data_IF_631547193056
#
_entry.id   IF_631547193056
#
_cell.length_a   1.000
_cell.length_b   1.000
_cell.length_c   1.000
_cell.angle_alpha   90.00
_cell.angle_beta   90.00
_cell.angle_gamma   90.00
#
_symmetry.space_group_name_H-M   'P 1'
#
loop_
_entity.id
_entity.type
_entity.pdbx_description
1 polymer ?
#
# COMPACT_ATOMS: atom_id res chain seq x y z
N UNK A 1 27.28 -4.92 53.29
CA UNK A 1 26.49 -5.40 52.47
C UNK A 1 26.71 -5.29 50.78
N UNK A 2 27.69 -5.96 50.42
CA UNK A 2 27.76 -6.07 49.06
C UNK A 2 26.79 -6.50 48.39
N UNK A 3 26.02 -5.79 47.37
CA UNK A 3 25.14 -6.28 46.45
C UNK A 3 26.04 -7.31 45.21
N UNK A 4 25.87 -8.73 45.27
CA UNK A 4 26.50 -9.52 44.99
C UNK A 4 25.09 -9.69 43.41
N UNK A 5 25.14 -9.20 42.67
CA UNK A 5 24.62 -9.85 40.95
C UNK A 5 24.88 -9.56 39.99
N UNK A 6 25.67 -10.69 40.06
CA UNK A 6 26.35 -11.39 38.96
C UNK A 6 24.93 -11.82 37.94
N UNK A 7 24.71 -10.90 37.03
CA UNK A 7 23.68 -11.47 35.81
C UNK A 7 24.87 -11.77 34.66
N UNK A 8 25.19 -12.80 34.81
CA UNK A 8 25.45 -14.22 33.67
C UNK A 8 24.56 -14.06 32.91
N UNK A 9 24.39 -13.19 31.67
CA UNK A 9 23.70 -13.84 30.44
C UNK A 9 23.85 -14.56 29.82
N UNK A 10 23.39 -15.65 29.70
CA UNK A 10 23.85 -16.53 28.54
C UNK A 10 23.89 -16.15 27.01
N UNK A 11 25.49 -15.70 26.48
CA UNK A 11 25.85 -15.76 24.92
C UNK A 11 24.82 -16.63 24.19
N UNK A 12 23.73 -16.03 23.54
CA UNK A 12 23.27 -17.01 22.64
C UNK A 12 24.21 -16.82 21.65
N UNK A 13 23.89 -17.95 21.12
CA UNK A 13 24.80 -18.41 19.61
C UNK A 13 24.20 -18.06 18.29
N UNK A 14 24.52 -16.39 17.67
CA UNK A 14 23.81 -16.31 16.85
C UNK A 14 24.16 -17.25 15.63
N UNK A 15 23.14 -17.99 14.56
CA UNK A 15 23.24 -18.74 13.72
C UNK A 15 24.05 -17.77 12.65
N UNK A 16 25.24 -18.72 11.78
CA UNK A 16 25.84 -18.10 10.61
C UNK A 16 25.08 -17.97 9.82
N UNK A 17 24.79 -16.49 9.77
CA UNK A 17 23.76 -16.25 8.23
C UNK A 17 24.64 -16.05 7.13
N UNK A 18 24.32 -17.61 6.25
CA UNK A 18 24.65 -17.70 4.99
C UNK A 18 24.93 -16.96 4.03
N UNK A 19 25.18 -15.80 4.12
CA UNK A 19 25.00 -14.69 2.38
C UNK A 19 24.89 -15.76 1.28
N UNK A 20 23.90 -15.22 0.73
CA UNK A 20 23.81 -15.73 -0.66
C UNK A 20 25.43 -14.98 -1.37
N UNK A 21 25.93 -15.66 -2.42
CA UNK A 21 27.09 -15.25 -2.93
C UNK A 21 26.15 -14.24 -4.42
N UNK A 22 25.91 -12.99 -3.98
CA UNK A 22 25.61 -12.54 -5.21
C UNK A 22 26.64 -12.57 -6.52
N UNK A 23 25.99 -12.65 -7.29
CA UNK A 23 27.33 -12.83 -8.52
C UNK A 23 27.10 -12.27 -9.18
N UNK A 24 28.43 -11.01 -9.36
CA UNK A 24 28.86 -9.68 -10.27
C UNK A 24 27.73 -9.86 -11.19
N UNK A 25 26.61 -8.73 -11.25
CA UNK A 25 26.19 -8.35 -12.33
C UNK A 25 27.29 -7.79 -13.44
N UNK A 26 27.08 -8.47 -14.41
CA UNK A 26 28.15 -8.37 -15.36
C UNK A 26 27.29 -6.91 -16.32
N UNK A 27 27.71 -5.50 -15.97
CA UNK A 27 27.30 -4.64 -16.82
C UNK A 27 27.75 -4.35 -18.12
N UNK A 28 26.48 -5.14 -18.93
CA UNK A 28 27.41 -5.23 -20.69
C UNK A 28 27.51 -4.27 -20.88
N UNK A 29 28.02 -3.65 -21.57
CA UNK A 29 28.18 -2.72 -22.85
C UNK A 29 27.13 -1.69 -23.11
N UNK A 30 27.40 -0.01 -22.44
CA UNK A 30 25.96 0.98 -22.49
C UNK A 30 25.53 1.14 -24.58
N UNK A 31 26.01 0.38 -25.28
CA UNK A 31 25.50 0.96 -26.57
C UNK A 31 24.52 -1.03 -26.88
N UNK A 32 24.91 -1.61 -25.68
CA UNK A 32 24.40 -3.43 -26.50
C UNK A 32 22.80 -2.98 -26.89
N UNK A 33 22.17 -3.46 -27.79
CA UNK A 33 20.59 -3.43 -28.10
C UNK A 33 19.86 -3.50 -27.25
N UNK A 34 18.80 -3.15 -26.96
CA UNK A 34 17.80 -3.96 -26.00
C UNK A 34 17.80 -5.37 -26.03
N UNK A 35 18.66 -5.99 -25.20
CA UNK A 35 18.33 -7.58 -25.65
C UNK A 35 17.16 -7.93 -24.95
N UNK A 36 16.68 -8.19 -26.03
CA UNK A 36 14.71 -8.71 -25.79
C UNK A 36 14.55 -9.64 -24.65
N UNK A 37 14.98 -9.24 -23.47
CA UNK A 37 13.88 -9.81 -22.18
C UNK A 37 12.71 -9.89 -22.45
N UNK A 38 11.98 -10.87 -22.56
CA UNK A 38 10.52 -10.91 -22.22
C UNK A 38 10.11 -10.01 -21.22
N UNK A 39 9.01 -9.20 -20.88
CA UNK A 39 9.18 -9.02 -20.08
C UNK A 39 8.17 -9.87 -18.81
N UNK A 40 8.69 -9.93 -17.97
CA UNK A 40 8.05 -11.17 -16.64
C UNK A 40 6.69 -10.50 -16.45
N UNK A 41 5.30 -11.36 -17.07
CA UNK A 41 3.91 -11.43 -16.28
C UNK A 41 3.80 -10.92 -14.80
N UNK A 42 3.17 -9.63 -14.78
CA UNK A 42 2.80 -10.14 -12.99
C UNK A 42 1.48 -11.12 -13.07
N UNK A 43 1.92 -12.09 -11.85
CA UNK A 43 0.70 -12.72 -11.75
C UNK A 43 -0.63 -12.17 -11.07
N UNK A 44 -1.80 -13.10 -11.44
CA UNK A 44 -2.89 -12.68 -10.93
C UNK A 44 -3.10 -12.33 -9.05
N UNK A 45 -2.44 -13.54 -8.76
CA UNK A 45 -2.44 -13.42 -7.21
C UNK A 45 -1.70 -12.09 -6.92
N UNK A 46 -0.13 -11.61 -7.49
CA UNK A 46 0.01 -10.65 -7.06
C UNK A 46 -0.85 -9.54 -7.29
N UNK A 47 -1.34 -8.93 -8.37
CA UNK A 47 -2.00 -7.96 -8.79
C UNK A 47 -3.53 -7.82 -7.68
N UNK A 48 -4.27 -8.91 -7.25
CA UNK A 48 -4.83 -8.66 -6.41
C UNK A 48 -4.48 -8.77 -4.97
N UNK A 49 -2.80 -9.07 -4.31
CA UNK A 49 -2.48 -8.46 -3.33
C UNK A 49 -2.04 -7.00 -3.76
N UNK A 50 -1.61 -6.70 -4.63
CA UNK A 50 -1.37 -4.76 -4.48
C UNK A 50 -2.87 -4.11 -4.37
N UNK A 51 -3.83 -4.73 -5.14
CA UNK A 51 -4.95 -4.32 -4.78
C UNK A 51 -5.43 -4.15 -3.23
N UNK A 52 -5.52 -5.15 -2.83
CA UNK A 52 -5.98 -5.54 -1.19
C UNK A 52 -4.65 -4.62 -0.47
N UNK A 53 -3.18 -4.42 -0.44
CA UNK A 53 -2.48 -3.53 -0.02
C UNK A 53 -3.21 -2.35 0.38
N UNK A 54 -3.82 -1.67 -0.94
CA UNK A 54 -3.91 -0.07 -1.39
C UNK A 54 -5.34 0.14 -0.87
N UNK A 55 -6.40 -0.73 -1.05
CA UNK A 55 -7.98 -0.46 -0.92
C UNK A 55 -8.33 -1.38 -0.16
N UNK A 56 -7.63 -2.35 0.61
CA UNK A 56 -8.46 -3.46 1.19
C UNK A 56 -9.34 -4.69 0.33
N UNK A 57 -10.19 -4.68 0.84
CA UNK A 57 -11.75 -5.04 0.00
C UNK A 57 -12.40 -4.43 -0.43
N UNK A 58 -12.14 -2.93 -0.96
CA UNK A 58 -13.13 -2.19 -1.42
C UNK A 58 -12.77 -2.34 -2.95
N UNK A 59 -13.95 -2.11 -3.86
CA UNK A 59 -14.48 -2.17 -5.17
C UNK A 59 -13.86 -1.65 -6.15
N UNK A 60 -13.67 -0.23 -5.15
CA UNK A 60 -13.43 1.49 -5.64
C UNK A 60 -12.31 1.71 -5.27
N UNK A 61 -11.21 2.27 -5.81
CA UNK A 61 -9.92 2.95 -5.78
C UNK A 61 -9.44 3.92 -6.15
N UNK A 62 -8.66 4.98 -5.91
CA UNK A 62 -7.80 5.42 -6.66
C UNK A 62 -6.98 5.58 -7.53
N UNK A 63 -6.50 5.87 -8.44
CA UNK A 63 -4.96 5.81 -9.28
C UNK A 63 -4.29 6.23 -8.58
N UNK A 64 -3.05 6.08 -8.40
CA UNK A 64 -1.91 6.33 -7.36
C UNK A 64 -1.44 7.89 -7.93
N UNK A 65 -0.88 7.65 -9.32
CA UNK A 65 -0.62 8.55 -10.30
C UNK A 65 -1.30 9.84 -10.33
N UNK A 66 -2.65 9.88 -10.99
CA UNK A 66 -3.58 10.62 -11.05
C UNK A 66 -4.73 11.05 -10.60
N UNK A 67 -5.16 10.15 -9.27
CA UNK A 67 -6.34 10.20 -8.25
C UNK A 67 -7.49 9.83 -8.84
N UNK A 68 -7.78 9.43 -10.33
CA UNK A 68 -8.93 9.17 -10.77
C UNK A 68 -9.48 7.85 -10.20
N UNK A 69 -10.69 8.19 -10.20
CA UNK A 69 -11.32 6.66 -9.94
C UNK A 69 -10.82 5.16 -10.71
N UNK A 70 -10.68 3.59 -9.66
CA UNK A 70 -10.51 2.31 -10.86
C UNK A 70 -10.85 1.61 -9.90
N UNK A 71 -11.32 0.93 -10.84
CA UNK A 71 -12.18 -0.45 -10.40
C UNK A 71 -11.01 -1.74 -10.00
N UNK A 72 -11.76 -2.69 -9.04
CA UNK A 72 -10.37 -3.95 -9.02
C UNK A 72 -10.88 -4.71 -10.04
N UNK A 73 -11.74 -4.80 -10.46
CA UNK A 73 -11.56 -5.25 -12.06
C UNK A 73 -11.35 -5.07 -13.42
N UNK A 74 -11.13 -3.75 -13.04
CA UNK A 74 -10.51 -2.63 -14.42
C UNK A 74 -9.34 -1.95 -13.92
N UNK A 75 -8.18 -2.17 -13.55
CA UNK A 75 -6.53 -1.15 -13.24
C UNK A 75 -5.74 -1.74 -13.68
N UNK A 76 -4.65 -1.43 -13.70
CA UNK A 76 -3.35 -1.35 -14.13
C UNK A 76 -2.43 -1.70 -12.86
N UNK A 77 -1.43 -2.65 -12.79
CA UNK A 77 -0.41 -2.47 -11.93
C UNK A 77 1.21 -1.82 -12.91
N UNK A 78 1.19 -0.75 -11.88
CA UNK A 78 2.60 -0.04 -12.37
C UNK A 78 3.85 -0.25 -11.56
N UNK A 79 5.18 -0.05 -11.97
CA UNK A 79 6.12 -0.60 -11.06
C UNK A 79 6.65 0.82 -10.72
N UNK A 80 6.99 1.02 -9.58
CA UNK A 80 7.58 1.94 -8.88
C UNK A 80 9.20 2.07 -9.37
N UNK A 81 9.58 1.45 -9.39
CA UNK A 81 10.73 1.16 -9.93
C UNK A 81 10.92 0.84 -11.44
N UNK A 82 10.79 1.35 -12.62
CA UNK A 82 10.63 0.83 -13.79
C UNK A 82 11.29 -0.62 -14.22
N UNK A 83 10.53 -1.69 -14.76
CA UNK A 83 11.39 -2.99 -14.93
C UNK A 83 12.53 -2.84 -15.80
N UNK A 84 12.92 -2.19 -16.78
CA UNK A 84 13.94 -1.19 -17.82
C UNK A 84 15.15 -1.16 -16.84
N UNK A 85 14.90 -0.87 -15.54
CA UNK A 85 16.10 -0.44 -14.89
C UNK A 85 16.28 -1.48 -13.16
N UNK A 86 15.75 -2.56 -13.75
CA UNK A 86 15.82 -3.74 -12.70
C UNK A 86 14.80 -4.03 -11.53
N UNK A 87 13.33 -3.22 -11.79
CA UNK A 87 12.16 -3.31 -11.32
C UNK A 87 11.76 -4.63 -10.81
N UNK A 88 11.35 -4.76 -9.91
CA UNK A 88 10.69 -6.27 -9.40
C UNK A 88 9.20 -6.36 -9.70
N UNK A 89 9.24 -7.59 -9.68
CA UNK A 89 7.19 -7.97 -9.65
C UNK A 89 6.48 -7.84 -8.30
N UNK A 90 7.67 -7.65 -7.45
CA UNK A 90 6.77 -8.19 -5.59
C UNK A 90 6.04 -6.98 -5.44
N UNK A 91 4.92 -7.03 -4.99
CA UNK A 91 3.93 -6.11 -4.34
C UNK A 91 4.30 -5.09 -3.58
N UNK A 92 5.52 -4.86 -3.11
CA UNK A 92 6.56 -4.21 -2.75
C UNK A 92 6.46 -2.62 -3.84
N UNK A 93 6.67 -3.26 -4.71
CA UNK A 93 7.41 -2.41 -6.25
C UNK A 93 5.88 -2.11 -7.22
N UNK A 94 5.03 -2.86 -7.02
CA UNK A 94 4.11 -2.29 -7.86
C UNK A 94 2.74 -1.16 -7.10
N UNK A 95 2.43 -0.52 -7.43
CA UNK A 95 1.21 0.06 -7.11
C UNK A 95 -0.25 0.11 -8.48
N UNK A 96 -1.36 0.61 -8.00
CA UNK A 96 -2.33 0.59 -8.42
C UNK A 96 -2.43 1.80 -9.75
N UNK A 97 -2.99 1.60 -10.85
CA UNK A 97 -2.58 2.48 -11.95
C UNK A 97 -3.86 2.13 -13.01
N UNK A 98 -4.64 3.79 -13.23
CA UNK A 98 -5.37 3.72 -14.59
C UNK A 98 -4.18 3.25 -15.50
N UNK A 99 -5.11 2.80 -17.01
CA UNK A 99 -4.28 2.67 -17.91
C UNK A 99 -3.62 3.55 -19.19
N UNK A 100 -4.42 4.68 -18.82
CA UNK A 100 -4.08 5.88 -19.43
C UNK A 100 -2.45 6.45 -19.06
N UNK A 101 -2.12 5.87 -17.35
CA UNK A 101 -1.59 6.80 -16.64
C UNK A 101 -0.18 5.57 -16.93
N UNK A 102 -0.32 4.06 -17.08
CA UNK A 102 0.61 2.98 -17.19
C UNK A 102 1.18 2.84 -18.56
N UNK A 103 0.39 3.18 -19.31
CA UNK A 103 0.83 3.68 -20.95
C UNK A 103 1.57 4.83 -21.49
N UNK A 104 1.06 5.84 -20.52
CA UNK A 104 2.21 7.27 -20.59
C UNK A 104 3.17 7.06 -20.17
N UNK A 105 4.06 6.26 -19.42
CA UNK A 105 4.71 6.12 -18.14
C UNK A 105 5.93 5.71 -18.91
N UNK A 106 5.85 4.67 -19.48
CA UNK A 106 6.94 3.85 -20.50
C UNK A 106 8.10 3.59 -19.00
N UNK A 107 9.57 4.04 -19.31
CA UNK A 107 10.39 3.37 -18.75
C UNK A 107 11.04 4.39 -17.29
N UNK A 108 10.37 5.15 -17.44
CA UNK A 108 9.82 6.28 -16.32
C UNK A 108 9.69 5.55 -15.06
N UNK A 109 10.53 5.95 -13.30
CA UNK A 109 10.02 5.72 -12.45
C UNK A 109 8.32 6.02 -11.89
N UNK A 110 8.03 5.38 -11.38
CA UNK A 110 6.18 5.68 -11.09
C UNK A 110 6.37 7.44 -10.35
N UNK A 111 7.68 7.51 -9.18
CA UNK A 111 7.40 8.56 -8.63
C UNK A 111 8.09 10.15 -9.26
N UNK A 112 8.69 9.80 -10.27
CA UNK A 112 9.48 11.09 -10.70
C UNK A 112 8.15 11.06 -11.80
N UNK A 113 7.17 10.31 -12.44
CA UNK A 113 6.46 10.75 -13.53
C UNK A 113 5.57 10.84 -12.72
N UNK A 114 4.53 10.61 -11.57
CA UNK A 114 3.90 11.66 -10.97
C UNK A 114 4.38 12.96 -10.15
N UNK A 115 5.33 13.04 -9.94
CA UNK A 115 5.96 14.38 -9.48
C UNK A 115 5.96 15.43 -10.95
N UNK A 116 6.04 14.73 -11.67
CA UNK A 116 6.79 16.02 -13.40
C UNK A 116 4.99 16.14 -13.71
N UNK A 117 3.81 14.90 -13.73
CA UNK A 117 3.04 15.35 -14.18
C UNK A 117 1.69 15.64 -13.68
N UNK A 118 1.67 15.64 -12.18
CA UNK A 118 0.66 15.65 -11.61
C UNK A 118 1.32 16.64 -9.79
N UNK A 119 2.30 17.47 -10.08
CA UNK A 119 2.43 18.08 -9.01
C UNK A 119 1.99 18.45 -8.11
N UNK A 120 0.23 18.66 -8.23
CA UNK A 120 -0.73 19.07 -7.36
C UNK A 120 -0.80 17.79 -6.19
N UNK A 121 -0.57 16.54 -6.57
CA UNK A 121 -0.97 14.93 -6.27
C UNK A 121 -0.05 14.53 -5.58
N UNK A 122 1.44 15.43 -5.80
CA UNK A 122 2.44 14.69 -5.16
C UNK A 122 2.91 15.45 -3.25
N UNK A 123 2.64 14.32 -2.86
CA UNK A 123 3.27 14.75 -1.24
C UNK A 123 4.66 15.29 -1.77
N UNK A 124 4.90 16.15 -1.27
CA UNK A 124 6.34 16.64 -0.96
C UNK A 124 6.60 15.81 0.57
N UNK A 125 7.76 15.25 0.20
CA UNK A 125 8.46 14.49 1.46
C UNK A 125 8.67 15.83 2.20
N UNK A 126 8.22 17.07 2.89
CA UNK A 126 8.99 17.38 3.84
C UNK A 126 9.46 16.59 4.74
N UNK A 127 10.86 16.63 5.38
CA UNK A 127 11.59 15.87 5.92
C UNK A 127 11.16 16.05 7.72
N UNK A 128 9.73 15.17 8.25
CA UNK A 128 9.50 14.90 9.19
C UNK A 128 10.53 15.23 9.93
N UNK A 129 10.87 16.11 10.69
CA UNK A 129 11.85 16.62 11.81
C UNK A 129 11.20 16.00 13.05
N UNK A 130 12.08 14.76 13.45
CA UNK A 130 11.95 13.95 14.63
C UNK A 130 11.89 14.96 15.81
N UNK A 131 10.68 15.43 16.11
CA UNK A 131 10.75 16.34 17.29
C UNK A 131 11.19 15.41 18.78
N UNK A 132 12.19 15.48 19.01
CA UNK A 132 12.61 14.64 20.33
C UNK A 132 11.67 14.13 21.49
N UNK A 133 12.16 13.35 21.91
CA UNK A 133 10.84 12.20 23.25
C UNK A 133 11.53 13.14 24.48
N UNK A 134 10.66 14.24 25.11
CA UNK A 134 10.67 14.54 26.05
C UNK A 134 9.69 13.55 27.02
N UNK A 135 10.23 13.41 28.54
CA UNK A 135 9.76 12.56 29.29
C UNK A 135 9.18 13.23 30.39
N UNK A 136 7.98 12.66 30.71
CA UNK A 136 7.47 12.31 32.32
C UNK A 136 6.36 12.00 32.50
N UNK A 137 5.20 10.91 32.90
CA UNK A 137 5.71 10.62 34.07
C UNK A 137 3.79 11.34 34.85
N UNK A 138 3.22 10.90 35.48
CA UNK A 138 2.28 9.95 35.75
C UNK A 138 1.27 9.99 36.60
N UNK A 139 -0.05 9.05 36.81
CA UNK A 139 -0.71 9.15 38.05
C UNK A 139 -2.16 8.52 37.45
N UNK A 140 -2.79 7.50 37.37
CA UNK A 140 -3.86 6.18 37.61
C UNK A 140 -4.49 6.54 39.36
N UNK A 141 -4.97 5.71 39.61
CA UNK A 141 -6.61 5.37 38.80
C UNK A 141 -7.91 6.06 40.30
N UNK A 142 -9.39 5.75 39.53
CA UNK A 142 -10.44 5.24 40.54
C UNK A 142 -11.57 5.19 39.78
N UNK A 143 -11.91 3.79 39.85
CA UNK A 143 -13.23 3.24 39.34
C UNK A 143 -14.23 4.14 40.54
N UNK A 144 -15.97 4.49 39.59
CA UNK A 144 -16.84 3.67 40.44
C UNK A 144 -18.01 4.46 39.85
N UNK A 145 -19.38 3.80 39.18
CA UNK A 145 -20.29 4.09 39.77
C UNK A 145 -21.43 4.23 38.79
N UNK A 146 -22.61 3.94 38.55
CA UNK A 146 -23.72 4.28 38.31
C UNK A 146 -24.74 4.21 37.00
N UNK A 147 -25.33 4.02 36.31
CA UNK A 147 -26.66 4.08 35.34
C UNK A 147 -27.65 4.83 36.17
N UNK A 148 -28.50 5.97 35.37
CA UNK A 148 -29.73 5.17 34.61
C UNK A 148 -30.04 5.79 33.37
N UNK A 149 -30.43 4.75 32.56
CA UNK A 149 -31.56 5.07 31.48
C UNK A 149 -32.19 6.20 30.94
N UNK A 150 -31.81 5.92 29.58
CA UNK A 150 -32.58 7.29 28.85
C UNK A 150 -32.81 5.97 27.34
N UNK A 151 -34.30 5.86 26.85
CA UNK A 151 -35.45 5.52 26.02
C UNK A 151 -34.93 5.12 24.64
N UNK A 152 -35.37 4.23 23.92
CA UNK A 152 -35.60 4.03 22.95
C UNK A 152 -35.92 4.83 22.30
N UNK A 153 -35.53 5.23 20.90
CA UNK A 153 -35.76 5.70 19.76
C UNK A 153 -36.47 4.85 18.47
N UNK A 154 -37.30 4.82 18.17
CA UNK A 154 -37.74 3.63 16.83
C UNK A 154 -36.52 3.81 15.40
N UNK A 155 -36.64 2.55 15.21
CA UNK A 155 -36.03 1.86 14.24
C UNK A 155 -37.14 2.20 12.71
N UNK A 156 -37.19 3.54 12.17
CA UNK A 156 -38.23 3.40 10.61
C UNK A 156 -37.46 3.06 9.48
N UNK A 157 -37.58 1.28 8.53
CA UNK A 157 -36.99 0.68 8.16
C UNK A 157 -37.32 1.83 6.83
N UNK A 158 -36.07 2.21 6.02
CA UNK A 158 -35.83 2.62 4.56
C UNK A 158 -36.38 1.90 3.62
N UNK A 159 -37.74 2.92 3.13
CA UNK A 159 -38.20 2.27 1.63
C UNK A 159 -37.28 2.03 0.67
N UNK A 160 -37.55 0.42 0.03
CA UNK A 160 -36.71 -0.04 -1.03
C UNK A 160 -36.65 0.78 -2.17
N UNK A 161 -36.11 1.19 -3.11
CA UNK A 161 -35.96 2.07 -4.17
C UNK A 161 -36.58 1.52 -5.59
N UNK A 162 -36.71 -0.10 -5.28
CA UNK A 162 -37.30 -0.18 -7.04
C UNK A 162 -38.50 -0.86 -6.70
N UNK A 163 -39.45 -0.15 -5.97
CA UNK A 163 -41.20 -0.17 -6.11
C UNK A 163 -41.73 0.46 -7.22
N UNK A 164 -41.47 1.06 -8.33
CA UNK A 164 -42.22 0.81 -9.61
C UNK A 164 -43.00 -0.10 -10.50
N UNK A 165 -44.28 0.29 -10.21
CA UNK A 165 -45.47 -0.21 -10.48
C UNK A 165 -45.30 -0.55 -12.03
N UNK A 166 -45.29 -1.49 -12.91
CA UNK A 166 -45.80 -1.16 -14.30
C UNK A 166 -46.86 -1.33 -14.63
N UNK A 167 -47.67 -0.49 -15.42
CA UNK A 167 -48.81 -0.49 -16.07
C UNK A 167 -49.23 -1.14 -16.79
N UNK A 168 -50.38 -1.95 -16.21
CA UNK A 168 -51.03 -3.08 -16.91
C UNK A 168 -51.25 -3.08 -18.45
N UNK A 169 -50.52 -3.89 -19.55
CA UNK A 169 -50.95 -4.04 -20.58
C UNK A 169 -52.26 -5.03 -20.79
N UNK A 170 -53.42 -4.57 -21.11
CA UNK A 170 -54.72 -5.64 -21.82
C UNK A 170 -54.29 -5.80 -23.17
N UNK A 171 -54.32 -6.79 -23.68
CA UNK A 171 -54.01 -7.70 -24.73
C UNK A 171 -55.54 -7.23 -25.64
#
# INVERSE_FOLDING_TARGET
MPNDFDISVPIIKVPKITVPKVTPIKISDPLAPWSGKEREKIPPKVRKAVWEKRFATRKTGKCYVCGRPIYNDDFHCAHKRAAARGGSIRVTNLEPTCARCNLKMGTQDLEIYKRKNFPSLSDNPTPKKTAGKATKATSTPKKTTKSPANKQKKTTKPKDPWDVKLPDFKF
#
